data_IF_016535455113
#
_entry.id   IF_016535455113
#
_cell.length_a   1.000
_cell.length_b   1.000
_cell.length_c   1.000
_cell.angle_alpha   90.00
_cell.angle_beta   90.00
_cell.angle_gamma   90.00
#
_symmetry.space_group_name_H-M   'P 1'
#
loop_
_entity.id
_entity.type
_entity.pdbx_description
1 polymer ?
#
# COMPACT_ATOMS: atom_id res chain seq x y z
N UNK A 1 10.86 -23.32 -22.72
CA UNK A 1 11.02 -23.43 -21.08
C UNK A 1 9.78 -22.99 -20.33
N UNK A 2 9.00 -23.32 -19.76
CA UNK A 2 7.90 -23.24 -19.25
C UNK A 2 7.85 -22.40 -17.80
N UNK A 3 7.66 -21.31 -17.87
CA UNK A 3 7.61 -20.42 -16.66
C UNK A 3 6.97 -21.18 -15.52
N UNK A 4 7.10 -21.67 -14.34
CA UNK A 4 6.39 -22.06 -13.24
C UNK A 4 5.41 -20.97 -13.24
N UNK A 5 3.81 -21.80 -12.87
CA UNK A 5 2.70 -21.24 -12.77
C UNK A 5 2.75 -21.48 -11.44
N UNK A 6 2.69 -20.29 -10.55
CA UNK A 6 2.66 -20.03 -9.28
C UNK A 6 1.19 -19.77 -8.50
N UNK A 7 0.98 -20.48 -7.96
CA UNK A 7 -0.34 -20.73 -6.66
C UNK A 7 -1.00 -19.21 -6.68
N UNK A 8 -2.00 -19.08 -6.85
CA UNK A 8 -2.81 -17.75 -6.85
C UNK A 8 -3.01 -16.89 -5.54
N UNK A 9 -2.00 -16.24 -5.20
CA UNK A 9 -2.36 -15.27 -3.51
C UNK A 9 -2.90 -14.71 -3.41
N UNK A 10 -3.65 -14.43 -2.28
CA UNK A 10 -4.81 -13.12 -2.50
C UNK A 10 -3.56 -11.69 -1.79
N UNK A 11 -4.61 -10.51 -2.82
CA UNK A 11 -3.95 -9.44 -2.83
C UNK A 11 -4.93 -8.43 -2.59
N UNK A 12 -4.46 -7.84 -1.78
CA UNK A 12 -5.21 -6.65 -0.82
C UNK A 12 -5.23 -5.44 -1.54
N UNK A 13 -5.46 -4.10 -1.01
CA UNK A 13 -5.04 -2.92 -1.03
C UNK A 13 -5.24 -2.34 -0.02
N UNK A 14 -4.22 -1.42 0.78
CA UNK A 14 -4.49 -0.60 1.90
C UNK A 14 -3.79 0.79 2.33
N UNK A 15 -3.80 1.55 2.93
CA UNK A 15 -2.92 2.29 3.17
C UNK A 15 -2.16 1.87 4.39
N UNK A 16 -1.15 2.88 4.39
CA UNK A 16 0.15 2.54 5.70
C UNK A 16 -0.19 3.67 6.75
N UNK A 17 -0.61 2.80 7.72
CA UNK A 17 -0.79 3.82 8.90
C UNK A 17 0.56 4.04 9.49
N UNK A 18 1.08 2.86 9.70
CA UNK A 18 2.39 3.31 10.39
C UNK A 18 3.68 2.70 10.17
N UNK A 19 4.68 3.55 10.05
CA UNK A 19 5.96 2.59 10.17
C UNK A 19 6.96 2.86 11.26
N UNK A 20 7.24 1.91 11.72
CA UNK A 20 7.94 2.20 13.59
C UNK A 20 9.27 0.85 13.86
N UNK A 21 8.78 0.26 12.79
CA UNK A 21 10.14 -1.02 12.79
C UNK A 21 10.40 -1.30 11.62
N UNK A 22 12.13 -1.45 11.64
CA UNK A 22 12.57 -2.26 10.37
C UNK A 22 12.07 -2.81 9.26
N UNK A 23 12.10 -3.26 7.87
CA UNK A 23 11.44 -3.66 6.97
C UNK A 23 9.75 -3.99 7.41
N UNK A 24 8.72 -3.35 8.17
CA UNK A 24 8.11 -3.41 8.87
C UNK A 24 6.91 -2.47 8.58
N UNK A 25 5.75 -2.61 8.34
CA UNK A 25 4.89 -1.79 7.58
C UNK A 25 3.74 -1.86 8.65
N UNK A 26 2.72 -1.24 9.07
CA UNK A 26 1.36 -1.50 9.93
C UNK A 26 0.67 -0.87 8.54
N UNK A 27 0.11 -2.11 7.88
CA UNK A 27 -1.53 -1.61 7.01
C UNK A 27 -2.40 -1.73 7.10
N UNK A 28 -3.86 -0.88 7.25
CA UNK A 28 -4.54 -0.39 7.17
C UNK A 28 -5.76 -1.20 5.98
N UNK A 29 -6.21 -2.11 5.81
CA UNK A 29 -7.29 -2.77 4.30
C UNK A 29 -8.65 -2.19 5.03
N UNK A 30 -9.17 -1.63 4.28
CA UNK A 30 -10.69 -0.76 4.82
C UNK A 30 -11.61 -2.76 4.03
N UNK A 31 -12.52 -2.51 4.31
CA UNK A 31 -13.49 -3.16 4.04
C UNK A 31 -14.78 -2.87 4.04
N UNK A 32 -16.00 -3.63 3.28
CA UNK A 32 -17.19 -2.69 3.38
C UNK A 32 -18.50 -4.01 3.99
N UNK A 33 -19.12 -4.57 4.92
CA UNK A 33 -20.04 -5.56 5.04
C UNK A 33 -20.94 -4.89 5.48
N UNK A 34 -21.90 -5.27 5.53
CA UNK A 34 -23.59 -5.27 5.42
C UNK A 34 -23.84 -5.64 7.00
N UNK A 35 -24.59 -5.19 8.00
CA UNK A 35 -25.12 -5.20 9.18
C UNK A 35 -25.93 -6.60 9.01
N UNK A 36 -26.05 -7.31 10.11
CA UNK A 36 -26.40 -8.80 9.54
C UNK A 36 -27.83 -8.77 9.25
N UNK A 37 -28.26 -8.08 10.74
CA UNK A 37 -30.07 -7.78 11.09
C UNK A 37 -30.67 -6.62 9.50
N UNK A 38 -30.48 -5.51 9.16
CA UNK A 38 -30.24 -3.93 8.99
C UNK A 38 -29.93 -3.98 7.22
N UNK A 39 -28.95 -4.97 6.87
CA UNK A 39 -28.42 -4.82 5.62
C UNK A 39 -27.60 -3.56 5.42
N UNK A 40 -27.59 -2.77 6.27
CA UNK A 40 -27.03 -1.11 5.92
C UNK A 40 -25.60 -1.33 5.38
N UNK A 41 -24.82 -1.02 4.82
CA UNK A 41 -23.33 -1.40 4.21
C UNK A 41 -22.41 -0.34 5.29
N UNK A 42 -21.75 -0.89 5.93
CA UNK A 42 -20.92 -0.09 6.90
C UNK A 42 -19.40 -0.68 6.51
N UNK A 43 -18.21 0.45 6.95
CA UNK A 43 -17.30 0.17 6.94
C UNK A 43 -16.48 -0.43 7.85
N UNK A 44 -15.71 -1.62 7.78
CA UNK A 44 -14.96 -1.89 8.79
C UNK A 44 -13.56 -1.96 8.20
N UNK A 45 -12.56 -2.34 8.75
CA UNK A 45 -10.98 -2.00 8.83
C UNK A 45 -10.25 -3.18 9.42
N UNK A 46 -8.84 -3.89 9.01
CA UNK A 46 -8.51 -5.15 9.74
C UNK A 46 -6.98 -4.54 9.19
N UNK A 47 -6.33 -4.59 10.26
CA UNK A 47 -4.60 -3.86 10.28
C UNK A 47 -3.75 -5.59 9.97
N UNK A 48 -3.02 -5.34 9.21
CA UNK A 48 -2.16 -6.31 8.81
C UNK A 48 -0.65 -5.65 8.60
N UNK A 49 0.42 -6.71 9.29
CA UNK A 49 1.59 -6.30 9.19
C UNK A 49 2.08 -6.90 7.59
N UNK A 50 2.62 -6.07 7.12
CA UNK A 50 3.57 -6.25 5.34
C UNK A 50 5.22 -6.07 5.97
N UNK A 51 5.39 -6.87 5.19
CA UNK A 51 7.25 -7.09 4.97
C UNK A 51 7.90 -6.17 3.80
N UNK A 52 7.90 -5.40 4.01
CA UNK A 52 8.77 -4.05 2.88
C UNK A 52 10.85 -4.37 3.17
N UNK A 53 11.05 -5.00 2.14
CA UNK A 53 12.55 -5.45 2.51
C UNK A 53 13.64 -3.82 2.12
N UNK A 54 13.34 -2.99 1.18
CA UNK A 54 13.50 -1.76 0.60
C UNK A 54 13.35 -0.29 1.72
N UNK A 55 12.10 -0.78 2.42
CA UNK A 55 11.83 0.11 3.54
C UNK A 55 11.24 1.67 2.53
N UNK A 56 10.76 1.24 1.72
CA UNK A 56 10.01 2.65 0.80
C UNK A 56 8.84 2.92 0.96
N UNK A 57 7.95 2.29 1.37
CA UNK A 57 6.64 2.67 1.78
C UNK A 57 6.47 3.66 2.97
N UNK A 58 6.00 5.29 2.64
CA UNK A 58 6.08 6.11 3.80
C UNK A 58 4.36 5.84 4.29
N UNK A 59 4.60 6.52 5.45
CA UNK A 59 3.59 6.97 6.03
C UNK A 59 2.35 8.15 5.46
N UNK A 60 0.89 7.61 5.02
CA UNK A 60 -0.01 7.94 3.95
C UNK A 60 -0.34 6.95 2.88
N UNK A 61 0.66 6.16 2.14
CA UNK A 61 1.01 5.59 1.14
C UNK A 61 -0.39 4.58 0.54
N UNK A 62 -0.90 4.40 -0.47
CA UNK A 62 -1.62 3.36 -0.80
C UNK A 62 -1.03 2.42 -1.26
N UNK A 63 -0.73 1.14 -0.84
CA UNK A 63 0.15 -0.32 -0.83
C UNK A 63 -1.12 -1.06 -1.89
N UNK A 64 -0.52 -2.08 -2.29
CA UNK A 64 -0.50 -3.21 -3.06
C UNK A 64 0.09 -4.58 -2.16
N UNK A 65 -0.78 -5.51 -1.83
CA UNK A 65 0.00 -6.16 -0.44
C UNK A 65 -0.31 -7.34 -0.79
N UNK A 66 0.58 -9.14 -0.82
CA UNK A 66 0.22 -10.30 -0.95
C UNK A 66 0.34 -11.00 0.34
N UNK A 67 -0.05 -11.96 0.40
CA UNK A 67 -0.03 -13.00 1.43
C UNK A 67 1.15 -13.74 0.82
N UNK A 68 1.82 -14.02 1.99
CA UNK A 68 3.13 -14.86 1.83
C UNK A 68 3.81 -15.69 3.09
N UNK A 69 4.95 -16.70 2.96
CA UNK A 69 4.85 -17.61 3.94
C UNK A 69 5.23 -16.76 5.32
N UNK A 70 4.75 -16.94 6.83
CA UNK A 70 5.26 -16.34 7.81
C UNK A 70 6.70 -16.24 7.88
N UNK A 71 6.97 -14.77 7.80
CA UNK A 71 8.23 -14.24 8.09
C UNK A 71 8.72 -13.76 9.58
N UNK A 72 7.66 -13.47 10.06
CA UNK A 72 7.78 -13.06 11.43
C UNK A 72 6.51 -14.02 12.59
N UNK A 73 6.47 -13.24 13.30
CA UNK A 73 5.16 -14.05 14.55
C UNK A 73 3.69 -13.08 13.95
N UNK A 74 3.88 -11.90 13.34
CA UNK A 74 2.69 -11.16 12.78
C UNK A 74 3.14 -11.00 11.79
N UNK A 75 3.69 -11.04 10.65
CA UNK A 75 4.30 -10.73 9.35
C UNK A 75 3.51 -11.71 8.29
N UNK A 76 2.55 -11.66 7.73
CA UNK A 76 2.22 -12.72 6.88
C UNK A 76 1.96 -12.40 5.58
N UNK A 77 2.33 -10.64 5.10
CA UNK A 77 1.71 -9.94 4.09
C UNK A 77 3.31 -9.19 3.40
N UNK A 78 3.21 -9.48 2.26
CA UNK A 78 4.43 -8.41 1.74
C UNK A 78 3.99 -7.09 0.65
N UNK A 79 5.01 -6.19 0.79
CA UNK A 79 4.43 -5.10 -0.47
C UNK A 79 4.78 -5.75 -1.16
N UNK A 80 3.93 -5.24 -2.93
CA UNK A 80 4.01 -5.54 -3.91
C UNK A 80 4.39 -4.47 -4.38
N UNK A 81 3.64 -3.41 -4.87
CA UNK A 81 3.46 -2.09 -5.21
C UNK A 81 2.85 -1.08 -4.68
N UNK A 82 3.67 0.00 -4.81
CA UNK A 82 3.39 1.22 -4.34
C UNK A 82 2.63 1.99 -4.98
N UNK A 83 1.06 2.20 -5.25
CA UNK A 83 0.32 2.72 -5.88
C UNK A 83 0.06 4.34 -5.90
N UNK A 84 -0.15 4.75 -4.93
CA UNK A 84 -0.08 6.14 -5.08
C UNK A 84 0.88 6.56 -3.49
N UNK A 85 1.25 7.74 -3.88
CA UNK A 85 2.59 7.60 -2.80
C UNK A 85 1.87 9.70 -1.94
N UNK A 86 2.28 9.15 -0.90
CA UNK A 86 1.15 10.24 -0.57
C UNK A 86 1.97 11.49 -0.60
N UNK A 87 1.15 12.30 -1.12
CA UNK A 87 1.66 14.01 -1.43
C UNK A 87 1.75 14.77 0.61
N UNK A 88 2.84 14.57 0.51
CA UNK A 88 3.49 15.70 1.70
C UNK A 88 3.67 16.47 1.35
N UNK A 89 3.42 18.03 2.47
CA UNK A 89 3.05 19.10 2.42
C UNK A 89 5.00 19.92 1.68
N UNK A 90 5.48 18.79 0.75
CA UNK A 90 7.13 19.68 0.35
C UNK A 90 7.07 19.61 -1.17
N UNK A 91 5.75 19.32 -1.88
CA UNK A 91 6.24 19.62 -2.85
C UNK A 91 6.44 21.54 -3.32
N UNK A 92 7.48 21.52 -3.19
CA UNK A 92 8.44 22.77 -3.76
C UNK A 92 7.50 23.13 -5.13
N UNK A 93 6.99 24.36 -5.35
CA UNK A 93 6.11 24.78 -6.64
C UNK A 93 7.13 24.37 -7.68
N UNK A 94 6.25 23.87 -8.45
CA UNK A 94 6.49 24.40 -9.93
C UNK A 94 6.54 25.11 -10.65
N UNK A 95 7.79 25.93 -10.14
CA UNK A 95 7.32 27.63 -11.05
C UNK A 95 7.29 27.65 -12.60
N UNK A 96 6.58 28.25 -12.80
CA UNK A 96 6.00 28.42 -14.21
C UNK A 96 7.49 28.84 -15.27
N UNK A 97 8.58 28.92 -15.17
CA UNK A 97 9.70 28.80 -15.63
C UNK A 97 10.16 27.74 -16.38
N UNK A 98 9.85 26.30 -15.92
CA UNK A 98 10.12 24.70 -16.76
C UNK A 98 9.29 24.50 -17.65
N UNK A 99 8.06 25.41 -17.72
CA UNK A 99 7.08 24.97 -18.62
C UNK A 99 7.20 25.79 -20.25
N UNK A 100 8.29 26.64 -19.67
CA UNK A 100 8.61 27.85 -21.30
C UNK A 100 9.77 26.90 -21.64
N UNK A 101 10.58 26.30 -20.90
CA UNK A 101 11.79 25.76 -21.63
C UNK A 101 11.37 24.75 -22.97
N UNK A 102 10.36 23.98 -22.23
CA UNK A 102 9.88 22.78 -23.37
C UNK A 102 9.26 22.73 -24.46
N UNK A 103 8.70 24.29 -24.01
CA UNK A 103 7.52 24.68 -25.67
C UNK A 103 8.59 25.47 -26.28
N UNK A 104 9.93 25.76 -26.85
CA UNK A 104 10.87 26.27 -27.56
C UNK A 104 11.53 25.34 -27.96
N UNK A 105 11.97 24.48 -28.01
CA UNK A 105 12.28 22.71 -28.63
C UNK A 105 11.56 22.55 -29.92
#
# INVERSE_FOLDING_TARGET
MSTPERNSRKTLIGFVSSRSGDKSVKVTVPFKVPHPRYQKVINRKTVVHAHDEQNAAKVGDKVEIVETRPLSRLKRWRIVNILEVAVTADVAAVSEQDVVASIKA
#
